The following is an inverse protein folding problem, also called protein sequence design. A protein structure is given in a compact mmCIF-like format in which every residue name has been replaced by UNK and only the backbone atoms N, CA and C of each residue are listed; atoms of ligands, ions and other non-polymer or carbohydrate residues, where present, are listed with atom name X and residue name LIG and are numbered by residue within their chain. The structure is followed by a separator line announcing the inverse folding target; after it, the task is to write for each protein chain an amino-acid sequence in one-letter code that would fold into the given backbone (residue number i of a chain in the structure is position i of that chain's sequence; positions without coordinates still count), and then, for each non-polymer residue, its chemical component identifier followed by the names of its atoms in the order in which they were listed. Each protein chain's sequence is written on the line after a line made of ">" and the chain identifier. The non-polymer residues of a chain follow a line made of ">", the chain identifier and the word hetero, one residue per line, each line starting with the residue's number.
data_IF_229382250516
#
_entry.id   IF_229382250516
#
_cell.length_a   1.000
_cell.length_b   1.000
_cell.length_c   1.000
_cell.angle_alpha   90.00
_cell.angle_beta   90.00
_cell.angle_gamma   90.00
#
_symmetry.space_group_name_H-M   'P 1'
#
loop_
_entity.id
_entity.type
_entity.pdbx_description
1 polymer ?
#
# COMPACT_ATOMS: atom_id res chain seq x y z
N UNK A 1 5.81 20.89 -30.10
CA UNK A 1 7.53 21.61 -29.31
C UNK A 1 8.42 20.24 -28.83
N UNK A 2 7.46 19.27 -27.84
CA UNK A 2 8.12 17.97 -27.57
C UNK A 2 8.49 16.96 -28.69
N UNK A 3 7.34 17.13 -29.66
CA UNK A 3 7.28 15.73 -30.78
C UNK A 3 8.82 16.08 -30.85
N UNK A 4 8.96 17.40 -31.90
CA UNK A 4 9.76 18.31 -32.74
C UNK A 4 10.94 18.39 -32.16
N UNK A 5 11.38 18.36 -30.73
CA UNK A 5 12.23 18.37 -30.02
C UNK A 5 13.08 17.09 -29.72
N UNK A 6 11.75 15.89 -29.02
CA UNK A 6 12.90 14.93 -28.52
C UNK A 6 12.27 13.44 -29.20
N UNK A 7 11.33 13.53 -30.44
CA UNK A 7 11.12 12.78 -30.95
C UNK A 7 9.44 11.81 -30.76
N UNK A 8 9.70 10.90 -30.99
CA UNK A 8 8.68 9.66 -30.46
C UNK A 8 9.28 8.90 -29.62
N UNK A 9 9.17 9.59 -28.12
CA UNK A 9 9.64 8.82 -27.06
C UNK A 9 8.38 8.73 -25.84
N UNK A 10 8.62 7.60 -25.32
CA UNK A 10 7.63 7.59 -24.50
C UNK A 10 6.85 7.90 -23.16
N UNK A 11 6.00 8.14 -22.58
CA UNK A 11 5.78 8.74 -20.99
C UNK A 11 6.64 8.97 -20.07
N UNK A 12 7.29 7.85 -20.05
CA UNK A 12 8.63 7.16 -18.59
C UNK A 12 9.31 8.22 -18.70
N UNK A 13 10.11 8.98 -19.81
CA UNK A 13 10.78 10.15 -19.41
C UNK A 13 10.27 11.45 -18.94
N UNK A 14 8.89 11.73 -19.35
CA UNK A 14 8.58 13.59 -18.86
C UNK A 14 7.92 12.73 -16.93
N UNK A 15 7.77 11.66 -17.05
CA UNK A 15 7.08 11.17 -15.11
C UNK A 15 8.38 11.24 -14.24
N UNK A 16 9.46 10.73 -14.90
CA UNK A 16 10.82 10.74 -13.87
C UNK A 16 11.37 12.31 -14.04
N UNK A 17 10.84 13.18 -14.98
CA UNK A 17 11.21 14.52 -14.80
C UNK A 17 10.19 15.35 -13.97
N UNK A 18 9.27 14.65 -14.10
CA UNK A 18 7.77 15.56 -12.89
C UNK A 18 8.22 15.40 -11.26
N UNK A 19 8.94 14.25 -11.55
CA UNK A 19 9.11 13.98 -10.19
C UNK A 19 10.29 14.92 -9.28
N UNK A 20 11.36 15.34 -10.53
CA UNK A 20 12.11 16.45 -9.45
C UNK A 20 11.89 17.38 -9.91
N UNK A 21 10.86 17.87 -10.94
CA UNK A 21 10.59 19.71 -10.77
C UNK A 21 9.38 19.55 -9.58
N UNK A 22 8.75 18.42 -8.86
CA UNK A 22 7.28 18.10 -7.83
C UNK A 22 8.84 18.77 -6.49
N UNK A 23 9.97 18.13 -6.20
CA UNK A 23 11.09 18.64 -5.45
C UNK A 23 11.12 19.90 -5.73
N UNK A 24 11.72 20.76 -6.44
CA UNK A 24 11.94 22.05 -6.87
C UNK A 24 10.51 22.67 -6.47
N UNK A 25 9.26 22.43 -6.99
CA UNK A 25 8.01 23.33 -6.67
C UNK A 25 8.29 22.97 -5.19
N UNK A 26 8.38 21.95 -4.16
CA UNK A 26 8.34 21.88 -2.90
C UNK A 26 9.31 22.93 -1.90
N UNK A 27 10.33 23.06 -2.91
CA UNK A 27 11.50 23.93 -2.17
C UNK A 27 10.99 25.50 -2.55
N UNK A 28 10.65 25.69 -3.54
CA UNK A 28 10.17 27.48 -3.86
C UNK A 28 9.02 27.42 -4.49
N UNK A 29 7.91 26.98 -3.41
CA UNK A 29 6.60 27.10 -3.87
C UNK A 29 5.70 28.36 -4.05
N UNK A 30 6.40 29.44 -4.18
CA UNK A 30 5.97 30.88 -4.39
C UNK A 30 6.86 30.69 -6.30
N UNK A 31 7.67 29.96 -6.72
CA UNK A 31 7.87 30.24 -7.89
C UNK A 31 6.93 29.69 -8.72
N UNK A 32 6.15 30.51 -9.48
CA UNK A 32 5.39 29.87 -10.89
C UNK A 32 5.81 29.04 -11.85
N UNK A 33 7.06 29.49 -12.28
CA UNK A 33 7.85 28.44 -13.25
C UNK A 33 7.74 26.89 -12.87
N UNK A 34 7.91 26.71 -11.61
CA UNK A 34 7.93 25.02 -11.41
C UNK A 34 6.86 24.51 -11.26
N UNK A 35 5.47 25.12 -11.28
CA UNK A 35 4.18 24.90 -11.48
C UNK A 35 3.82 24.46 -12.90
N UNK A 36 4.14 25.61 -13.28
CA UNK A 36 4.61 25.63 -14.68
C UNK A 36 4.83 23.82 -15.56
N UNK A 37 5.89 23.55 -15.40
CA UNK A 37 6.81 22.75 -15.34
C UNK A 37 6.10 21.86 -15.32
N UNK A 38 6.01 21.93 -14.09
CA UNK A 38 5.42 20.45 -13.51
C UNK A 38 4.16 19.73 -14.03
N UNK A 39 3.05 20.78 -14.60
CA UNK A 39 1.76 21.07 -15.95
C UNK A 39 2.14 20.66 -16.96
N UNK A 40 3.42 21.16 -17.89
CA UNK A 40 3.67 20.65 -19.30
C UNK A 40 4.15 19.13 -19.79
N UNK A 41 4.97 18.52 -18.10
CA UNK A 41 5.40 17.40 -17.50
C UNK A 41 3.97 16.31 -17.87
N UNK A 42 3.25 17.11 -17.17
CA UNK A 42 1.88 16.36 -17.45
C UNK A 42 1.33 16.26 -18.10
N UNK A 43 1.07 16.90 -18.87
CA UNK A 43 0.53 17.07 -20.07
C UNK A 43 1.05 16.02 -21.51
N UNK A 44 2.52 16.06 -21.10
CA UNK A 44 3.70 15.55 -22.19
C UNK A 44 3.41 14.06 -21.92
N UNK A 45 3.69 13.52 -21.01
CA UNK A 45 3.47 12.23 -20.20
C UNK A 45 2.16 11.35 -20.53
N UNK A 46 0.98 12.37 -20.33
CA UNK A 46 -0.30 11.89 -20.65
C UNK A 46 -0.64 11.53 -22.42
N UNK A 47 -0.74 12.79 -23.12
CA UNK A 47 -0.19 12.79 -24.84
C UNK A 47 0.51 11.35 -25.09
N UNK A 48 1.60 11.20 -24.78
CA UNK A 48 2.58 10.27 -25.33
C UNK A 48 1.92 8.84 -24.68
N UNK A 49 1.27 8.70 -23.73
CA UNK A 49 0.56 7.54 -23.52
C UNK A 49 -0.73 7.80 -24.16
N UNK A 50 -1.37 8.49 -25.06
CA UNK A 50 -2.29 8.69 -25.63
C UNK A 50 -3.68 8.79 -24.67
N UNK A 51 -3.52 8.97 -23.54
CA UNK A 51 -4.64 9.52 -22.65
C UNK A 51 -5.42 10.80 -23.58
N UNK A 52 -6.43 10.76 -23.82
CA UNK A 52 -7.08 12.02 -23.53
C UNK A 52 -7.93 12.59 -22.28
N UNK A 53 -8.29 14.01 -22.81
CA UNK A 53 -8.84 14.93 -21.59
C UNK A 53 -10.02 14.71 -21.00
N UNK A 54 -10.88 13.77 -21.97
CA UNK A 54 -11.55 13.20 -21.46
C UNK A 54 -11.84 11.89 -20.45
N UNK A 55 -10.82 10.94 -20.86
CA UNK A 55 -10.50 9.82 -20.35
C UNK A 55 -10.01 9.95 -18.51
N UNK A 56 -8.97 11.59 -18.48
CA UNK A 56 -8.34 11.51 -17.15
C UNK A 56 -9.39 12.08 -16.32
N UNK A 57 -10.13 13.36 -17.25
CA UNK A 57 -11.25 13.87 -16.48
C UNK A 57 -12.16 13.07 -15.74
N UNK A 58 -12.53 11.84 -15.99
CA UNK A 58 -13.23 10.80 -16.02
C UNK A 58 -12.77 9.87 -14.98
N UNK A 59 -11.21 9.47 -15.10
CA UNK A 59 -10.32 8.92 -13.54
C UNK A 59 -10.25 9.80 -12.88
N UNK A 60 -10.26 11.26 -13.07
CA UNK A 60 -10.12 12.01 -11.63
C UNK A 60 -11.26 12.09 -10.64
N UNK A 61 -12.49 11.92 -11.30
CA UNK A 61 -13.73 12.61 -10.65
C UNK A 61 -14.18 10.82 -9.95
N UNK A 62 -13.62 9.35 -10.50
CA UNK A 62 -13.55 8.14 -10.22
C UNK A 62 -12.84 8.38 -8.95
N UNK A 63 -11.77 8.46 -9.29
CA UNK A 63 -10.60 8.60 -8.05
C UNK A 63 -10.51 9.22 -7.11
N UNK A 64 -11.60 10.40 -7.30
CA UNK A 64 -11.85 11.27 -6.12
C UNK A 64 -13.14 10.99 -5.35
N UNK A 65 -14.06 10.23 -5.91
CA UNK A 65 -14.79 9.29 -5.23
C UNK A 65 -14.52 8.16 -4.54
N UNK A 66 -13.49 7.22 -4.74
CA UNK A 66 -12.54 6.34 -3.89
C UNK A 66 -11.83 6.97 -2.84
N UNK A 67 -11.23 8.27 -3.37
CA UNK A 67 -10.37 8.81 -1.98
C UNK A 67 -11.15 9.31 -1.09
N UNK A 68 -12.74 9.49 -1.17
CA UNK A 68 -13.44 10.56 -0.04
C UNK A 68 -14.05 9.29 0.64
N UNK A 69 -14.24 7.95 -0.02
CA UNK A 69 -14.14 6.49 1.22
C UNK A 69 -13.20 6.54 1.95
N UNK A 70 -11.92 6.99 1.50
CA UNK A 70 -11.22 6.42 2.96
C UNK A 70 -10.30 7.44 4.38
N UNK A 71 -9.97 6.38 4.70
CA UNK A 71 -9.46 7.04 6.34
C UNK A 71 -8.31 7.67 6.25
N UNK A 72 -7.71 9.12 6.46
CA UNK A 72 -7.01 9.55 6.44
C UNK A 72 -6.18 10.53 7.61
N UNK A 73 -5.10 10.13 8.41
CA UNK A 73 -4.61 10.09 9.65
C UNK A 73 -4.38 12.02 9.65
N UNK A 74 -4.35 12.46 10.55
CA UNK A 74 -4.51 14.17 11.23
C UNK A 74 -3.60 14.67 10.16
N UNK A 75 -4.02 16.08 9.77
CA UNK A 75 -2.65 16.88 8.51
C UNK A 75 -1.69 16.87 9.59
N UNK A 76 -0.52 16.50 9.06
CA UNK A 76 1.03 17.25 9.56
C UNK A 76 1.37 18.13 8.24
N UNK A 77 1.83 19.47 8.47
CA UNK A 77 1.98 19.90 7.18
C UNK A 77 3.58 19.81 6.94
N UNK A 78 3.71 20.31 5.75
CA UNK A 78 5.14 20.03 4.80
C UNK A 78 5.01 18.22 4.56
N UNK A 79 4.36 17.42 5.05
CA UNK A 79 4.26 15.58 4.74
C UNK A 79 3.19 15.36 4.18
N UNK A 80 3.77 14.32 2.88
CA UNK A 80 2.81 13.14 2.22
C UNK A 80 1.76 12.74 3.59
N UNK A 81 0.20 12.79 3.28
CA UNK A 81 -0.20 12.16 3.75
C UNK A 81 -0.73 10.44 2.65
N UNK A 82 -0.83 9.70 3.46
CA UNK A 82 -0.96 8.42 3.14
C UNK A 82 -2.67 7.55 3.99
N UNK A 83 -3.41 7.12 3.39
CA UNK A 83 -4.44 6.83 3.18
C UNK A 83 -4.08 5.19 4.26
N UNK A 84 -4.70 5.24 5.54
CA UNK A 84 -4.70 3.93 5.95
C UNK A 84 -5.28 2.90 5.60
N UNK A 85 -4.69 1.84 5.28
CA UNK A 85 -4.93 0.40 4.27
C UNK A 85 -5.16 -0.13 6.10
N UNK A 86 -6.57 -1.23 6.11
CA UNK A 86 -6.71 -1.81 6.85
C UNK A 86 -5.73 -3.23 6.66
N UNK A 87 -5.35 -3.75 7.80
CA UNK A 87 -4.23 -4.35 7.58
C UNK A 87 -5.38 -5.46 8.08
N UNK A 88 -5.11 -6.40 7.14
CA UNK A 88 -6.01 -7.72 6.96
C UNK A 88 -5.75 -8.28 8.45
N UNK A 89 -7.12 -8.48 8.87
CA UNK A 89 -6.99 -9.07 10.50
C UNK A 89 -6.29 -9.95 10.53
N UNK A 90 -5.56 -10.34 11.45
CA UNK A 90 -4.87 -11.95 11.74
C UNK A 90 -5.51 -13.11 11.58
N UNK A 91 -5.75 -13.23 10.48
CA UNK A 91 -6.39 -15.29 10.58
C UNK A 91 -5.84 -15.66 12.35
N UNK A 92 -6.13 -15.77 12.97
CA UNK A 92 -6.04 -16.80 14.29
C UNK A 92 -6.25 -18.16 13.82
N UNK A 93 -5.25 -19.05 13.92
CA UNK A 93 -6.06 -20.37 13.93
C UNK A 93 -6.22 -21.05 15.20
N UNK A 94 -7.52 -22.12 15.07
CA UNK A 94 -8.54 -22.72 16.14
C UNK A 94 -7.31 -22.96 16.97
N UNK A 95 -7.56 -23.18 18.51
CA UNK A 95 -7.37 -24.12 19.03
C UNK A 95 -6.67 -25.54 18.98
N UNK A 96 -5.90 -26.05 19.45
CA UNK A 96 -5.40 -27.34 19.31
C UNK A 96 -5.41 -28.19 20.56
N UNK A 97 -5.95 -29.52 19.96
CA UNK A 97 -5.69 -30.48 21.31
C UNK A 97 -4.31 -31.18 21.03
N UNK A 98 -3.88 -32.06 22.10
CA UNK A 98 -2.30 -32.49 21.91
C UNK A 98 -2.51 -34.46 21.16
N UNK A 99 -3.19 -33.99 20.61
CA UNK A 99 -3.20 -35.42 19.41
C UNK A 99 -2.41 -35.64 18.07
N UNK A 100 -2.16 -36.93 18.25
CA UNK A 100 -1.14 -37.51 17.13
C UNK A 100 -1.48 -37.13 15.46
N UNK A 101 -2.69 -37.08 15.75
CA UNK A 101 -3.34 -36.67 14.23
C UNK A 101 -3.31 -35.17 14.01
N UNK A 102 -3.99 -34.55 14.87
CA UNK A 102 -4.05 -33.02 14.75
C UNK A 102 -2.60 -32.76 14.67
N UNK A 103 -1.25 -33.23 15.10
CA UNK A 103 0.12 -32.84 15.31
C UNK A 103 0.50 -32.85 14.22
N UNK A 104 0.12 -34.36 13.45
CA UNK A 104 0.52 -34.56 12.31
C UNK A 104 0.15 -33.73 10.48
N UNK A 105 -1.26 -33.50 11.17
CA UNK A 105 -2.18 -32.58 10.54
C UNK A 105 -1.66 -31.51 9.77
N UNK A 106 -0.67 -30.57 10.84
CA UNK A 106 -0.14 -29.50 10.73
C UNK A 106 1.24 -29.42 10.49
N UNK A 107 2.04 -30.90 10.84
CA UNK A 107 3.29 -30.88 10.49
C UNK A 107 3.69 -32.61 10.09
N UNK A 108 3.39 -33.03 8.89
CA UNK A 108 3.00 -34.27 8.50
C UNK A 108 4.18 -34.82 8.96
N UNK A 109 5.79 -34.25 8.68
CA UNK A 109 7.19 -35.02 9.11
C UNK A 109 7.17 -35.21 10.55
N UNK A 110 6.54 -34.79 12.07
CA UNK A 110 6.61 -34.85 13.30
C UNK A 110 6.56 -36.42 13.03
N UNK A 111 7.35 -37.03 13.81
CA UNK A 111 7.36 -38.22 14.88
C UNK A 111 6.91 -38.00 16.39
N UNK A 112 5.91 -37.75 16.97
CA UNK A 112 5.47 -37.28 18.35
C UNK A 112 5.19 -38.15 19.29
N UNK A 113 5.85 -38.50 20.21
CA UNK A 113 5.83 -39.00 21.33
C UNK A 113 4.23 -37.87 22.20
N UNK A 114 3.80 -39.17 23.22
CA UNK A 114 2.50 -38.36 23.56
C UNK A 114 3.08 -36.87 24.36
N UNK A 115 4.37 -37.09 24.72
CA UNK A 115 5.00 -35.51 25.23
C UNK A 115 4.90 -34.70 24.27
N UNK A 116 5.56 -34.88 23.07
CA UNK A 116 6.15 -33.86 22.06
C UNK A 116 4.34 -33.42 21.95
N UNK A 117 3.67 -34.25 21.46
CA UNK A 117 2.14 -33.67 21.48
C UNK A 117 1.41 -32.37 22.48
N UNK A 118 2.24 -32.71 23.65
CA UNK A 118 1.51 -31.92 24.97
C UNK A 118 2.28 -30.45 24.71
N UNK A 119 3.48 -30.49 24.67
CA UNK A 119 4.15 -29.75 24.26
C UNK A 119 4.04 -28.52 22.83
N UNK A 120 3.67 -29.16 21.97
CA UNK A 120 3.59 -29.00 20.44
C UNK A 120 1.78 -28.26 20.58
N UNK A 121 0.78 -28.51 21.28
CA UNK A 121 -0.46 -28.17 21.69
C UNK A 121 -0.02 -26.96 22.35
N UNK A 122 0.48 -26.59 23.54
CA UNK A 122 0.93 -25.79 24.74
C UNK A 122 1.73 -24.53 23.86
N UNK A 123 2.33 -24.94 22.97
CA UNK A 123 3.10 -23.38 22.22
C UNK A 123 2.12 -23.10 20.83
N UNK A 124 1.31 -23.78 20.66
CA UNK A 124 0.21 -23.54 19.56
C UNK A 124 -0.54 -22.69 19.83
N UNK A 125 -1.43 -23.04 21.20
CA UNK A 125 -2.32 -22.68 22.09
C UNK A 125 -1.45 -21.08 22.82
N UNK A 126 -0.66 -21.05 23.28
CA UNK A 126 0.34 -20.02 23.62
C UNK A 126 0.47 -19.20 22.44
N UNK A 127 0.76 -19.29 21.03
CA UNK A 127 1.68 -18.57 20.08
C UNK A 127 -0.29 -17.85 19.72
N UNK A 128 -1.62 -18.60 19.53
CA UNK A 128 -2.32 -18.09 19.32
C UNK A 128 -3.25 -17.04 20.54
N UNK A 129 -3.02 -17.25 21.95
CA UNK A 129 -3.20 -16.38 22.76
C UNK A 129 -2.86 -15.02 22.61
N UNK A 130 -1.02 -15.00 22.30
CA UNK A 130 -0.74 -13.82 21.88
C UNK A 130 -0.95 -13.29 20.49
N UNK A 131 -1.43 -14.03 19.41
CA UNK A 131 -2.67 -13.18 18.57
C UNK A 131 -3.63 -12.75 18.92
N UNK A 132 -4.46 -13.45 19.54
CA UNK A 132 -6.02 -13.04 20.18
C UNK A 132 -5.70 -11.34 20.99
N UNK A 133 -4.58 -11.29 21.78
CA UNK A 133 -4.11 -10.60 22.95
C UNK A 133 -3.97 -9.31 22.02
N UNK A 134 -2.85 -9.32 20.44
CA UNK A 134 -3.03 -7.92 19.73
C UNK A 134 -3.93 -7.76 19.22
N UNK A 135 -4.90 -8.90 18.85
CA UNK A 135 -5.81 -8.01 17.84
C UNK A 135 -6.92 -7.52 19.18
N UNK A 136 -7.13 -8.00 20.72
CA UNK A 136 -7.75 -6.70 21.24
C UNK A 136 -7.38 -6.04 21.88
N UNK A 137 -5.90 -5.35 21.38
CA UNK A 137 -5.30 -3.95 21.30
C UNK A 137 -5.80 -2.83 20.53
N UNK A 138 -5.76 -4.07 18.90
CA UNK A 138 -6.07 -2.68 18.13
C UNK A 138 -7.52 -2.67 17.57
N UNK A 139 -8.51 -3.21 18.11
CA UNK A 139 -9.87 -2.86 18.36
C UNK A 139 -10.09 -1.83 19.33
N UNK A 140 -9.61 -1.32 20.50
CA UNK A 140 -9.73 -0.46 21.40
C UNK A 140 -9.02 0.68 21.39
N UNK A 141 -8.07 0.55 19.99
CA UNK A 141 -7.56 2.07 19.52
C UNK A 141 -8.19 2.85 18.43
#
# INVERSE_FOLDING_TARGET
>A
WSDASFGDVGPIGPLKHLSKEALEAAAEPDDLSEWADMQFLLWDAQRRAGISDEQITRAMVEKLAVNKQREWPAPKDGEPRLHIKEQPVPVVPPAIKPDYEVIKSILPTANPDEYACCIAADMWNACRAAMLSQRSQQEQR
#
